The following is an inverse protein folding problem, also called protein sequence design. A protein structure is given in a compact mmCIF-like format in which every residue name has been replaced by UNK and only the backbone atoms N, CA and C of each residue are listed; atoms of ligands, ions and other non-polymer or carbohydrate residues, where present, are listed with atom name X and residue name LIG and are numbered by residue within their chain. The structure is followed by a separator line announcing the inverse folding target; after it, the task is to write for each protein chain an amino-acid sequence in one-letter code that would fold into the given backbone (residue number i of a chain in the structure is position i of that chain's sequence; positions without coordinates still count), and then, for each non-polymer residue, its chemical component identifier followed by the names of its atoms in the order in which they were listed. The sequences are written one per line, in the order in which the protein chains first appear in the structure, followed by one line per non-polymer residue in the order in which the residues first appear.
data_IF_121114116296
#
_entry.id   IF_121114116296
#
_cell.length_a   1.000
_cell.length_b   1.000
_cell.length_c   1.000
_cell.angle_alpha   90.00
_cell.angle_beta   90.00
_cell.angle_gamma   90.00
#
_symmetry.space_group_name_H-M   'P 1'
#
loop_
_entity.id
_entity.type
_entity.pdbx_description
1 polymer ?
#
# COMPACT_ATOMS: atom_id res chain seq x y z
N UNK A 1 -3.53 2.50 -16.64
CA UNK A 1 -3.18 2.70 -15.18
C UNK A 1 -2.32 1.63 -14.60
N UNK A 2 -1.32 2.37 -13.53
CA UNK A 2 -0.49 1.26 -12.62
C UNK A 2 -0.76 0.44 -11.37
N UNK A 3 -0.84 -0.29 -10.95
CA UNK A 3 -1.36 -0.42 -9.58
C UNK A 3 0.64 -1.38 -9.10
N UNK A 4 0.77 -0.69 -7.95
CA UNK A 4 2.50 -0.85 -7.16
C UNK A 4 2.08 -1.53 -5.78
N UNK A 5 2.75 -2.62 -5.64
CA UNK A 5 2.60 -3.55 -4.21
C UNK A 5 3.88 -3.41 -4.17
N UNK A 6 4.70 -2.70 -3.15
CA UNK A 6 6.10 -2.78 -2.57
C UNK A 6 5.97 -4.13 -1.72
N UNK A 7 6.66 -4.78 -2.00
CA UNK A 7 7.06 -6.03 -0.91
C UNK A 7 8.25 -6.50 -0.54
N UNK A 8 9.25 -5.75 -0.84
CA UNK A 8 10.62 -5.88 -0.31
C UNK A 8 11.04 -5.70 0.65
N UNK A 9 10.01 -5.54 1.90
CA UNK A 9 10.39 -5.41 3.45
C UNK A 9 10.95 -6.54 3.82
N UNK A 10 11.77 -6.49 5.34
CA UNK A 10 12.26 -8.08 5.57
C UNK A 10 11.46 -8.58 6.30
N UNK A 11 10.53 -8.03 6.63
CA UNK A 11 8.80 -8.97 7.33
C UNK A 11 9.47 -9.41 8.80
N UNK A 12 10.49 -8.34 9.60
CA UNK A 12 11.16 -8.91 10.59
C UNK A 12 10.37 -9.56 11.86
N UNK A 13 9.15 -8.51 12.13
CA UNK A 13 8.39 -9.06 12.77
C UNK A 13 7.69 -10.75 12.98
N UNK A 14 7.56 -11.24 11.68
CA UNK A 14 6.58 -12.15 11.25
C UNK A 14 8.03 -13.32 11.17
N UNK A 15 9.07 -13.12 10.90
CA UNK A 15 10.64 -13.78 11.40
C UNK A 15 11.02 -14.17 13.06
N UNK A 16 10.82 -13.10 13.56
CA UNK A 16 11.17 -12.68 15.27
C UNK A 16 9.54 -13.72 15.57
N UNK A 17 8.56 -14.10 14.92
CA UNK A 17 7.85 -15.29 15.36
C UNK A 17 8.17 -16.24 14.83
N UNK A 18 8.60 -16.63 14.46
CA UNK A 18 9.06 -17.98 13.99
C UNK A 18 8.14 -18.14 12.50
N UNK A 19 7.76 -17.64 11.71
CA UNK A 19 7.20 -17.91 10.54
C UNK A 19 8.55 -18.01 9.72
N UNK A 20 8.41 -19.10 8.63
CA UNK A 20 9.28 -19.06 7.46
C UNK A 20 9.51 -18.77 6.37
N UNK A 21 8.42 -18.64 6.22
CA UNK A 21 7.82 -17.79 4.71
C UNK A 21 7.95 -16.16 4.81
N UNK A 22 8.73 -15.25 3.98
CA UNK A 22 8.00 -14.08 3.81
C UNK A 22 6.84 -13.38 4.01
N UNK A 23 6.76 -12.41 4.69
CA UNK A 23 5.12 -12.05 4.97
C UNK A 23 4.13 -12.05 3.43
N UNK A 24 4.88 -11.24 2.43
CA UNK A 24 3.96 -11.91 1.19
C UNK A 24 3.49 -13.43 1.13
N UNK A 25 3.96 -14.11 1.91
CA UNK A 25 3.84 -15.52 1.51
C UNK A 25 3.26 -16.33 2.70
N UNK A 26 2.87 -15.57 3.84
CA UNK A 26 2.47 -16.72 4.68
C UNK A 26 1.19 -16.73 4.91
N UNK A 27 0.84 -17.80 4.88
CA UNK A 27 -0.88 -18.03 4.59
C UNK A 27 -1.49 -17.84 5.26
N UNK A 28 -2.51 -17.39 4.64
CA UNK A 28 -3.58 -17.04 5.52
C UNK A 28 -5.08 -17.50 5.09
N UNK A 29 -5.52 -18.80 5.81
CA UNK A 29 -6.39 -19.04 5.50
C UNK A 29 -6.75 -20.17 3.87
N UNK A 30 -5.55 -20.75 3.70
CA UNK A 30 -5.31 -21.49 2.77
C UNK A 30 -4.93 -20.40 1.71
N UNK A 31 -4.41 -19.47 1.47
CA UNK A 31 -3.87 -18.32 0.78
C UNK A 31 -2.34 -17.72 0.93
N UNK A 32 -1.57 -17.45 -0.05
CA UNK A 32 -0.96 -16.43 0.18
C UNK A 32 -1.43 -15.02 0.54
N UNK A 33 -0.78 -13.71 2.02
CA UNK A 33 -1.24 -12.85 2.09
C UNK A 33 -1.45 -12.39 0.93
N UNK A 34 -0.22 -12.04 -0.02
CA UNK A 34 -0.55 -11.15 -1.39
C UNK A 34 -1.72 -11.63 -1.95
N UNK A 35 -1.81 -13.01 -2.34
CA UNK A 35 -3.19 -13.12 -3.28
C UNK A 35 -4.59 -12.65 -2.35
N UNK A 36 -4.06 -12.38 -0.87
CA UNK A 36 -5.50 -12.09 -0.41
C UNK A 36 -5.62 -10.44 -0.52
N UNK A 37 -4.28 -9.65 -0.90
CA UNK A 37 -4.45 -8.64 -1.00
C UNK A 37 -4.75 -7.95 -2.58
N UNK A 38 -4.38 -9.04 -3.46
CA UNK A 38 -4.70 -8.75 -4.94
C UNK A 38 -5.92 -8.63 -5.68
N UNK A 39 -6.84 -9.88 -4.70
CA UNK A 39 -8.17 -10.21 -4.64
C UNK A 39 -9.12 -9.35 -4.32
N UNK A 40 -8.82 -8.42 -2.83
CA UNK A 40 -9.30 -7.71 -2.14
C UNK A 40 -9.09 -5.83 -3.02
N UNK A 41 -7.84 -6.07 -3.26
CA UNK A 41 -8.22 -4.51 -4.53
C UNK A 41 -8.64 -4.60 -5.30
N UNK A 42 -8.82 -5.97 -6.31
CA UNK A 42 -9.75 -5.96 -7.12
C UNK A 42 -9.71 -5.19 -8.35
N UNK A 43 -8.44 -4.52 -8.74
CA UNK A 43 -8.40 -3.59 -9.79
C UNK A 43 -7.83 -4.50 -11.19
N UNK A 44 -8.11 -3.83 -12.50
CA UNK A 44 -8.13 -4.15 -13.51
C UNK A 44 -7.05 -2.72 -14.21
N UNK A 45 -5.55 -3.13 -13.96
CA UNK A 45 -4.68 -2.41 -14.43
C UNK A 45 -3.42 -3.14 -14.21
N UNK A 46 -2.16 -2.90 -14.43
CA UNK A 46 -0.90 -3.33 -15.03
C UNK A 46 -0.71 -3.41 -13.47
N UNK A 47 0.11 -4.78 -12.76
CA UNK A 47 0.41 -4.74 -12.01
C UNK A 47 2.14 -4.77 -11.84
N UNK A 48 2.52 -4.02 -10.38
CA UNK A 48 4.04 -4.13 -10.51
C UNK A 48 4.22 -4.40 -8.75
N UNK A 49 5.15 -5.53 -9.21
CA UNK A 49 5.33 -6.19 -7.62
C UNK A 49 6.66 -5.81 -6.94
N UNK A 50 7.29 -5.09 -6.54
CA UNK A 50 8.61 -4.76 -6.17
C UNK A 50 8.70 -5.80 -4.85
N UNK A 51 10.30 -6.79 -5.12
CA UNK A 51 10.32 -7.98 -4.15
C UNK A 51 11.74 -7.95 -3.94
N UNK A 52 11.98 -8.35 -2.57
CA UNK A 52 13.54 -9.06 -2.49
C UNK A 52 13.74 -9.91 -3.68
N UNK A 53 15.67 -10.30 -4.08
CA UNK A 53 15.60 -10.94 -4.75
C UNK A 53 15.92 -12.39 -4.03
N UNK A 54 16.06 -12.52 -3.27
CA UNK A 54 16.89 -13.65 -2.33
C UNK A 54 15.33 -14.12 -2.37
N UNK A 55 13.65 -13.37 -2.26
CA UNK A 55 12.59 -13.90 -2.06
C UNK A 55 12.16 -14.65 -3.12
N UNK A 56 12.73 -13.85 -4.72
CA UNK A 56 11.80 -13.99 -5.57
C UNK A 56 12.68 -15.56 -6.21
N UNK A 57 13.87 -15.54 -5.55
CA UNK A 57 15.05 -16.98 -6.57
C UNK A 57 14.23 -18.42 -5.35
N UNK A 58 13.79 -18.56 -4.31
CA UNK A 58 14.19 -19.01 -3.00
C UNK A 58 12.22 -19.86 -2.98
N UNK A 59 11.51 -18.71 -3.53
CA UNK A 59 10.18 -19.13 -2.98
C UNK A 59 9.05 -19.11 -4.34
N UNK A 60 9.67 -19.05 -5.51
CA UNK A 60 8.96 -19.25 -6.87
C UNK A 60 7.94 -17.87 -6.94
N UNK A 61 8.72 -16.45 -7.10
CA UNK A 61 7.32 -15.87 -6.86
C UNK A 61 6.94 -15.04 -8.59
N UNK A 62 7.72 -15.69 -9.32
CA UNK A 62 7.30 -14.85 -10.81
C UNK A 62 6.00 -16.34 -11.19
N UNK A 63 6.26 -17.43 -10.64
CA UNK A 63 5.44 -18.65 -10.92
C UNK A 63 3.71 -18.13 -10.28
N UNK A 64 4.04 -17.85 -9.00
CA UNK A 64 3.08 -17.51 -8.36
C UNK A 64 2.36 -16.06 -8.82
N UNK A 65 3.17 -14.92 -9.12
CA UNK A 65 2.58 -13.90 -9.69
C UNK A 65 2.05 -14.33 -11.19
N UNK A 66 2.70 -15.07 -11.89
CA UNK A 66 1.81 -15.13 -13.02
C UNK A 66 0.80 -15.76 -13.01
N UNK A 67 0.54 -17.22 -12.10
CA UNK A 67 -1.12 -17.65 -11.82
C UNK A 67 -2.01 -16.43 -11.28
N UNK A 68 -1.56 -15.31 -10.58
CA UNK A 68 -2.51 -14.46 -9.83
C UNK A 68 -2.46 -13.67 -10.74
N UNK A 69 -1.89 -13.05 -11.31
CA UNK A 69 -1.61 -11.74 -12.65
C UNK A 69 -0.95 -11.72 -13.53
N UNK A 70 -1.27 -12.80 -14.35
CA UNK A 70 -0.33 -13.04 -15.84
C UNK A 70 0.73 -12.15 -16.04
N UNK A 71 -0.18 -10.87 -16.23
CA UNK A 71 0.59 -9.49 -17.08
C UNK A 71 1.69 -8.88 -16.34
N UNK A 72 2.13 -8.96 -14.95
CA UNK A 72 2.12 -8.43 -13.80
C UNK A 72 3.76 -8.05 -14.20
N UNK A 73 4.58 -6.88 -13.84
CA UNK A 73 6.27 -6.93 -14.00
C UNK A 73 6.52 -7.34 -12.29
N UNK A 74 7.46 -7.77 -12.34
CA UNK A 74 8.32 -8.49 -10.79
C UNK A 74 9.88 -7.51 -10.83
N UNK A 75 9.76 -6.77 -9.94
CA UNK A 75 10.79 -5.38 -9.81
C UNK A 75 11.55 -6.45 -8.85
N UNK A 76 13.19 -7.00 -8.91
CA UNK A 76 14.04 -7.76 -8.46
C UNK A 76 15.00 -6.67 -7.41
N UNK A 77 14.69 -6.70 -6.16
CA UNK A 77 16.12 -5.73 -5.64
C UNK A 77 16.78 -6.37 -4.96
N UNK A 78 18.06 -6.32 -4.59
CA UNK A 78 19.06 -6.79 -3.68
C UNK A 78 19.79 -5.78 -2.99
N UNK A 79 19.02 -4.47 -2.93
CA UNK A 79 19.19 -3.89 -1.55
C UNK A 79 17.76 -3.48 -0.04
N UNK A 80 18.50 -3.12 0.70
CA UNK A 80 17.79 -2.70 1.25
C UNK A 80 17.15 -1.07 1.28
N UNK A 81 16.16 -0.97 0.76
CA UNK A 81 15.80 0.57 0.13
C UNK A 81 15.83 0.96 1.86
N UNK A 82 15.82 2.37 1.56
CA UNK A 82 15.31 3.18 3.38
C UNK A 82 13.91 3.79 3.39
N UNK A 83 13.37 2.90 2.75
CA UNK A 83 11.59 2.75 3.19
C UNK A 83 10.73 2.53 1.29
N UNK A 84 9.67 2.72 2.19
CA UNK A 84 8.21 2.49 0.83
C UNK A 84 8.39 3.04 -0.08
N UNK A 85 9.00 4.39 0.05
CA UNK A 85 9.02 5.16 -0.91
C UNK A 85 9.71 5.27 -2.21
N UNK A 86 11.46 5.13 -1.44
CA UNK A 86 12.51 4.73 -2.19
C UNK A 86 12.31 3.35 -2.70
N UNK A 87 11.70 2.31 -2.48
CA UNK A 87 11.04 0.86 -3.04
C UNK A 87 10.15 1.32 -4.41
N UNK A 88 8.94 1.83 -4.00
CA UNK A 88 8.38 2.09 -5.59
C UNK A 88 9.02 3.07 -6.36
N UNK A 89 10.02 3.69 -6.02
CA UNK A 89 11.23 4.41 -6.74
C UNK A 89 11.74 4.18 -8.15
N UNK A 90 11.81 2.33 -7.36
CA UNK A 90 12.83 1.25 -8.53
C UNK A 90 12.06 0.66 -9.32
N UNK A 91 10.51 1.42 -9.62
CA UNK A 91 9.67 1.04 -10.62
C UNK A 91 9.62 2.64 -11.43
N UNK A 92 10.62 3.47 -11.40
CA UNK A 92 10.76 4.97 -12.30
C UNK A 92 10.08 4.89 -13.11
N UNK A 93 10.85 4.17 -14.34
CA UNK A 93 11.00 3.66 -15.69
C UNK A 93 9.50 3.63 -15.97
N UNK A 94 8.60 2.57 -15.37
CA UNK A 94 7.72 2.36 -15.52
C UNK A 94 6.36 3.48 -15.36
N UNK A 95 6.51 3.94 -14.16
CA UNK A 95 5.83 4.75 -14.12
C UNK A 95 5.87 6.28 -13.52
N UNK A 96 6.88 6.43 -14.68
CA UNK A 96 7.19 8.20 -14.51
C UNK A 96 6.21 8.60 -16.19
N UNK A 97 5.12 8.78 -16.09
CA UNK A 97 4.39 9.06 -17.10
C UNK A 97 3.12 9.78 -16.58
N UNK A 98 2.01 9.46 -17.71
CA UNK A 98 0.69 10.45 -16.98
C UNK A 98 -0.40 9.54 -17.14
N UNK A 99 -0.24 8.25 -16.69
CA UNK A 99 -0.78 6.88 -15.95
C UNK A 99 -1.14 7.71 -15.11
N UNK A 100 -2.40 6.68 -14.68
CA UNK A 100 -3.38 7.15 -12.82
C UNK A 100 -2.29 5.89 -12.55
N UNK A 101 -1.89 5.97 -11.25
CA UNK A 101 -0.95 4.94 -10.15
C UNK A 101 -1.73 4.78 -9.01
N UNK A 102 -1.91 3.74 -8.36
CA UNK A 102 -2.05 3.21 -7.16
C UNK A 102 -1.11 2.74 -6.27
N UNK A 103 -0.93 2.61 -5.61
CA UNK A 103 0.20 2.51 -4.57
C UNK A 103 -0.57 1.85 -3.50
N UNK A 104 -0.05 0.63 -3.25
CA UNK A 104 -0.89 -0.06 -2.25
C UNK A 104 -0.09 -0.76 -1.61
N UNK A 105 -0.54 -1.12 0.07
CA UNK A 105 0.71 -1.88 0.83
C UNK A 105 0.39 -3.49 0.70
N UNK A 106 1.22 -4.29 1.21
CA UNK A 106 1.00 -6.02 1.03
C UNK A 106 0.42 -6.58 2.38
N UNK A 107 -0.28 -5.70 3.19
CA UNK A 107 -0.66 -6.30 4.33
C UNK A 107 -1.75 -5.73 4.83
N UNK A 108 -2.70 -5.21 4.09
CA UNK A 108 -4.04 -4.51 4.46
C UNK A 108 -4.97 -5.09 3.61
N UNK A 109 -6.58 -5.44 4.59
CA UNK A 109 -7.61 -5.99 3.94
C UNK A 109 -8.28 -4.65 4.56
N UNK A 110 -9.50 -4.42 3.19
CA UNK A 110 -10.01 -3.46 3.59
C UNK A 110 -11.74 -3.94 2.96
N UNK A 111 -12.86 -3.71 3.90
CA UNK A 111 -14.12 -3.63 3.09
C UNK A 111 -14.63 -2.09 2.03
N UNK A 112 -14.43 -2.43 0.82
CA UNK A 112 -14.12 -1.14 -0.27
C UNK A 112 -14.67 -1.50 -1.78
N UNK A 113 -15.68 -0.58 -2.49
CA UNK A 113 -15.31 -0.67 -4.17
C UNK A 113 -14.68 -0.40 -4.87
N UNK A 114 -13.67 -0.87 -5.15
CA UNK A 114 -12.29 -0.30 -5.53
C UNK A 114 -13.00 0.90 -7.50
N UNK A 115 -13.82 0.42 -7.79
CA UNK A 115 -14.62 1.72 -9.28
C UNK A 115 -15.17 2.56 -8.49
N UNK A 116 -15.75 2.18 -7.36
CA UNK A 116 -16.77 3.38 -6.75
C UNK A 116 -15.37 4.38 -6.36
N UNK A 117 -14.57 3.98 -5.37
CA UNK A 117 -13.16 4.63 -5.83
C UNK A 117 -12.56 5.83 -6.96
N UNK A 118 -12.28 4.90 -7.27
CA UNK A 118 -11.66 5.54 -9.15
C UNK A 118 -12.67 6.52 -9.45
N UNK A 119 -13.86 6.14 -9.82
CA UNK A 119 -15.07 7.25 -10.36
C UNK A 119 -15.61 8.23 -9.58
N UNK A 120 -15.07 8.19 -8.08
CA UNK A 120 -15.04 9.11 -7.01
C UNK A 120 -13.34 10.14 -7.50
N UNK A 121 -12.71 9.54 -7.40
CA UNK A 121 -11.44 9.94 -7.78
C UNK A 121 -11.25 11.40 -9.00
N UNK A 122 -12.09 10.26 -10.45
CA UNK A 122 -12.09 11.40 -11.51
C UNK A 122 -13.23 12.54 -11.36
N UNK A 123 -14.08 12.16 -11.17
CA UNK A 123 -15.40 13.00 -10.68
C UNK A 123 -14.97 13.79 -10.15
N UNK A 124 -14.14 13.74 -9.12
CA UNK A 124 -12.99 15.41 -8.11
C UNK A 124 -12.05 15.83 -8.87
N UNK A 125 -11.96 15.31 -10.11
CA UNK A 125 -10.48 15.30 -10.97
C UNK A 125 -9.42 15.62 -9.50
N UNK A 126 -9.31 14.44 -9.07
CA UNK A 126 -8.35 14.47 -7.77
C UNK A 126 -6.79 14.48 -8.11
N UNK A 127 -6.00 15.37 -8.30
CA UNK A 127 -4.64 15.04 -8.19
C UNK A 127 -3.89 14.33 -7.81
N UNK A 128 -4.26 13.64 -6.62
CA UNK A 128 -3.86 12.66 -5.63
C UNK A 128 -4.92 11.69 -4.51
N UNK A 129 -5.43 11.06 -4.34
CA UNK A 129 -6.55 10.36 -3.25
C UNK A 129 -5.45 9.55 -2.04
N UNK A 130 -6.48 9.49 -1.03
CA UNK A 130 -6.08 8.53 0.20
C UNK A 130 -7.03 7.73 0.58
N UNK A 131 -6.74 6.70 0.72
CA UNK A 131 -8.20 5.47 1.19
C UNK A 131 -8.07 6.01 2.56
N UNK A 132 -9.08 6.04 3.56
CA UNK A 132 -9.05 6.54 5.38
C UNK A 132 -9.79 5.70 6.11
N UNK A 133 -9.52 5.31 6.83
CA UNK A 133 -10.68 5.11 8.10
C UNK A 133 -10.77 6.00 9.75
N UNK A 134 -11.76 5.89 10.38
CA UNK A 134 -11.37 6.52 11.38
C UNK A 134 -10.43 5.33 12.54
N UNK A 135 -9.23 5.81 12.95
CA UNK A 135 -8.56 5.74 14.33
C UNK A 135 -7.88 7.17 15.00
N UNK A 136 -7.12 6.68 16.06
CA UNK A 136 -6.35 7.11 17.06
C UNK A 136 -4.88 6.55 17.28
N UNK A 137 -4.67 5.49 16.55
CA UNK A 137 -3.99 4.68 17.12
C UNK A 137 -2.43 4.71 16.45
N UNK A 138 -1.19 5.13 17.01
CA UNK A 138 0.27 5.98 16.20
C UNK A 138 0.89 5.19 15.64
N UNK A 139 0.30 3.25 14.93
CA UNK A 139 0.88 2.44 14.29
C UNK A 139 0.59 3.22 12.81
N UNK A 140 -0.50 4.04 12.41
CA UNK A 140 -0.58 4.39 11.49
C UNK A 140 -0.40 6.14 10.88
N UNK A 141 -0.49 5.94 9.74
CA UNK A 141 -0.42 7.20 8.91
C UNK A 141 -1.46 8.21 8.87
N UNK A 142 -1.28 9.62 9.46
CA UNK A 142 -2.83 10.14 9.20
C UNK A 142 -2.83 11.48 8.47
N UNK A 143 -4.13 12.01 8.10
CA UNK A 143 -4.28 13.08 7.14
C UNK A 143 -5.16 14.16 8.29
N UNK A 144 -4.61 15.32 8.03
CA UNK A 144 -5.91 16.59 8.15
C UNK A 144 -6.42 17.19 7.05
N UNK A 145 -7.93 17.22 7.11
CA UNK A 145 -8.38 18.25 6.12
C UNK A 145 -8.66 19.63 6.57
N UNK A 146 -8.93 20.46 5.09
CA UNK A 146 -8.99 21.46 5.55
C UNK A 146 -11.16 21.60 5.21
N UNK A 147 -11.23 22.63 5.30
CA UNK A 147 -13.08 23.27 5.34
C UNK A 147 -13.79 22.68 3.89
N UNK A 148 -12.59 22.31 2.80
CA UNK A 148 -13.08 22.12 1.81
C UNK A 148 -13.08 20.52 1.92
N UNK A 149 -12.52 19.76 2.66
CA UNK A 149 -12.77 18.50 1.86
C UNK A 149 -11.17 18.05 1.62
N UNK A 150 -10.48 18.83 1.25
CA UNK A 150 -9.02 18.97 1.10
C UNK A 150 -7.70 18.30 2.10
N UNK A 151 -6.71 17.20 1.77
CA UNK A 151 -5.72 17.06 2.57
C UNK A 151 -4.33 18.61 2.75
N UNK A 152 -4.66 19.12 3.99
CA UNK A 152 -3.47 19.62 3.76
C UNK A 152 -2.20 19.24 4.77
N UNK A 153 -2.85 18.29 5.07
CA UNK A 153 -1.15 17.63 5.81
C UNK A 153 -1.14 15.94 6.05
N UNK A 154 -0.17 15.21 5.59
CA UNK A 154 -0.21 14.37 6.43
C UNK A 154 1.24 13.90 7.10
N UNK A 155 0.54 13.00 7.94
CA UNK A 155 1.69 12.69 9.20
C UNK A 155 1.92 10.98 9.41
N UNK A 156 3.19 10.53 9.27
CA UNK A 156 3.12 9.08 9.46
C UNK A 156 3.66 8.59 10.95
N UNK A 157 2.98 7.92 11.70
CA UNK A 157 2.50 7.88 12.91
C UNK A 157 2.88 8.74 13.92
N UNK A 158 1.80 9.70 13.73
CA UNK A 158 1.56 11.15 14.52
C UNK A 158 0.07 11.12 14.29
N UNK A 159 -0.85 11.22 14.95
CA UNK A 159 -1.97 11.17 14.96
C UNK A 159 -2.20 12.60 15.31
N UNK A 160 -2.17 13.19 13.83
CA UNK A 160 -2.85 15.19 13.87
C UNK A 160 -4.41 14.82 13.71
N UNK A 161 -5.46 13.98 13.35
CA UNK A 161 -6.55 13.80 13.46
C UNK A 161 -6.89 12.49 13.84
N UNK A 162 -8.56 11.96 13.83
CA UNK A 162 -8.74 10.64 13.71
C UNK A 162 -9.26 10.35 12.50
N UNK A 163 -8.30 10.59 11.32
CA UNK A 163 -8.50 10.19 9.70
C UNK A 163 -6.95 9.96 9.56
N UNK A 164 -7.05 8.30 9.68
CA UNK A 164 -6.30 7.48 9.79
C UNK A 164 -6.46 7.06 8.42
N UNK A 165 -4.60 6.54 7.46
CA UNK A 165 -4.58 5.88 6.03
C UNK A 165 -4.87 4.39 6.07
N UNK A 166 -5.22 3.66 5.02
CA UNK A 166 -5.18 2.56 4.93
C UNK A 166 -4.07 2.06 4.46
N UNK A 167 -2.90 3.01 3.73
CA UNK A 167 -2.22 2.31 2.97
C UNK A 167 -2.04 1.83 1.40
N UNK A 168 -3.40 2.90 0.86
CA UNK A 168 -3.88 2.64 -0.70
C UNK A 168 -3.56 4.48 -1.09
N UNK A 169 -2.84 4.26 -1.72
CA UNK A 169 -2.54 5.85 -2.23
C UNK A 169 -2.75 6.17 -3.76
N UNK A 170 -3.47 6.57 -4.28
CA UNK A 170 -4.20 7.12 -5.83
C UNK A 170 -3.19 8.22 -6.06
N UNK A 171 -2.85 8.39 -7.63
CA UNK A 171 -1.68 9.22 -8.19
C UNK A 171 -2.86 9.45 -9.52
N UNK A 172 -2.93 10.68 -9.73
CA UNK A 172 -3.75 11.07 -11.35
C UNK A 172 -2.33 10.83 -12.48
N UNK A 173 -1.33 10.89 -11.85
CA UNK A 173 -0.34 10.66 -12.71
C UNK A 173 0.94 10.31 -12.10
N UNK A 174 2.07 8.83 -12.76
CA UNK A 174 2.65 8.54 -12.22
C UNK A 174 3.72 9.24 -11.68
N UNK A 175 3.72 10.31 -13.11
CA UNK A 175 4.77 11.40 -12.69
C UNK A 175 5.15 12.34 -11.57
N UNK A 176 3.97 12.14 -11.21
CA UNK A 176 3.38 13.32 -9.73
C UNK A 176 3.99 12.64 -8.52
N UNK A 177 4.12 11.41 -8.15
CA UNK A 177 4.31 10.37 -7.36
C UNK A 177 5.87 10.99 -7.41
N UNK A 178 6.33 10.77 -8.56
CA UNK A 178 7.82 10.19 -8.59
C UNK A 178 8.98 11.42 -8.34
N UNK A 179 8.44 12.75 -8.81
CA UNK A 179 8.66 14.16 -8.73
C UNK A 179 8.77 14.70 -7.45
N UNK A 180 7.42 14.15 -6.55
CA UNK A 180 7.38 14.50 -5.46
C UNK A 180 7.55 13.39 -4.35
N UNK A 181 8.15 12.19 -4.53
CA UNK A 181 8.63 11.36 -3.77
C UNK A 181 10.24 11.95 -3.85
N UNK A 182 11.09 12.45 -4.84
CA UNK A 182 12.11 12.57 -5.27
C UNK A 182 12.49 14.18 -4.35
N UNK A 183 11.14 14.84 -4.66
CA UNK A 183 11.28 16.07 -3.56
C UNK A 183 11.70 15.96 -2.26
N UNK A 184 11.20 14.78 -1.68
CA UNK A 184 10.84 14.55 -0.33
C UNK A 184 11.84 13.69 0.38
N UNK A 185 12.75 12.79 -0.63
CA UNK A 185 14.30 12.64 -0.45
C UNK A 185 14.99 13.64 -0.56
N UNK A 186 15.54 14.34 -1.64
CA UNK A 186 16.15 15.56 -1.66
C UNK A 186 16.15 16.51 -0.20
N UNK A 187 14.79 16.52 0.28
CA UNK A 187 15.14 17.24 1.58
C UNK A 187 15.08 16.35 2.75
N UNK A 188 15.89 15.25 2.22
CA UNK A 188 15.56 14.13 3.67
C UNK A 188 14.63 14.24 4.76
N UNK A 189 12.95 14.21 4.16
CA UNK A 189 11.98 14.52 5.19
C UNK A 189 12.10 12.97 5.61
N UNK A 190 12.23 12.18 6.78
CA UNK A 190 11.85 11.35 7.04
C UNK A 190 11.11 10.68 8.16
N UNK A 191 10.69 9.87 8.63
CA UNK A 191 9.50 9.47 9.91
C UNK A 191 10.47 7.80 10.02
N UNK A 192 10.98 8.07 11.80
CA UNK A 192 12.02 6.57 11.67
C UNK A 192 13.02 6.68 10.89
N UNK A 193 14.05 7.13 10.05
CA UNK A 193 14.68 7.05 9.70
C UNK A 193 14.54 6.70 8.09
N UNK A 194 13.01 6.13 7.66
CA UNK A 194 12.25 6.05 6.33
C UNK A 194 11.68 6.91 5.48
N UNK A 195 11.68 6.77 4.71
CA UNK A 195 10.53 7.39 3.38
C UNK A 195 9.41 6.50 3.69
N UNK A 196 8.25 6.95 3.97
CA UNK A 196 6.94 6.55 3.61
C UNK A 196 6.42 7.10 2.70
N UNK A 197 5.65 5.88 1.89
CA UNK A 197 4.72 6.37 1.02
C UNK A 197 4.01 7.66 1.48
N UNK A 198 2.77 7.42 2.30
CA UNK A 198 2.17 8.60 3.06
C UNK A 198 2.67 10.51 3.03
N UNK A 199 3.74 10.27 3.44
CA UNK A 199 4.70 11.65 3.98
C UNK A 199 4.52 12.86 2.12
N UNK A 200 4.62 11.37 1.21
CA UNK A 200 4.74 12.01 -0.35
C UNK A 200 4.07 13.12 -0.55
N UNK A 201 2.56 13.15 -0.29
CA UNK A 201 1.65 13.90 -0.40
C UNK A 201 1.93 15.45 0.28
N UNK A 202 2.93 15.95 1.23
CA UNK A 202 3.10 16.78 1.40
C UNK A 202 3.48 17.99 0.63
N UNK A 203 4.55 17.47 -0.50
CA UNK A 203 5.07 17.45 -1.18
C UNK A 203 4.10 17.82 -2.79
N UNK A 204 3.24 17.27 -2.72
CA UNK A 204 2.09 17.44 -4.32
C UNK A 204 1.59 18.62 -3.74
N UNK A 205 0.89 18.58 -2.15
CA UNK A 205 -0.18 19.79 -1.53
C UNK A 205 0.90 21.05 -1.81
N UNK A 206 2.32 21.17 -1.31
CA UNK A 206 2.87 22.08 -1.16
C UNK A 206 3.01 22.88 -2.96
N UNK A 207 2.74 22.03 -3.94
CA UNK A 207 2.67 22.52 -5.30
C UNK A 207 1.46 22.87 -5.85
N UNK A 208 0.56 23.06 -4.46
CA UNK A 208 -0.84 23.07 -5.18
C UNK A 208 -1.67 22.02 -5.70
N UNK A 209 -1.34 20.95 -5.62
CA UNK A 209 -2.04 19.75 -6.43
C UNK A 209 -3.31 19.32 -5.07
N UNK A 210 -4.51 18.90 -5.65
CA UNK A 210 -5.54 18.56 -4.84
C UNK A 210 -5.49 17.16 -4.34
N UNK A 211 -5.58 16.96 -2.81
CA UNK A 211 -5.45 16.04 -2.76
C UNK A 211 -6.93 15.30 -1.94
N UNK A 212 -7.86 14.61 -2.44
CA UNK A 212 -9.14 14.05 -1.71
C UNK A 212 -8.78 12.92 -0.77
N UNK A 213 -9.56 12.99 0.51
CA UNK A 213 -10.07 11.65 1.29
C UNK A 213 -10.77 10.34 0.85
N UNK A 214 -11.15 9.21 0.48
CA UNK A 214 -12.24 8.49 0.44
C UNK A 214 -12.42 7.40 1.78
N UNK A 215 -12.97 7.68 2.59
CA UNK A 215 -13.24 7.25 3.68
C UNK A 215 -13.84 5.64 3.85
N UNK A 216 -13.68 4.76 4.56
CA UNK A 216 -13.70 3.57 4.51
C UNK A 216 -14.20 3.05 5.74
N UNK A 217 -15.33 2.03 5.96
CA UNK A 217 -15.73 1.65 7.33
C UNK A 217 -15.16 0.88 8.20
N UNK A 218 -14.37 -0.09 7.17
CA UNK A 218 -13.19 -0.95 8.15
C UNK A 218 -12.41 -1.23 7.39
N UNK A 219 -10.97 -1.25 7.89
CA UNK A 219 -10.13 -1.93 7.64
C UNK A 219 -9.33 -2.77 8.68
N UNK A 220 -8.71 -4.21 7.74
CA UNK A 220 -7.72 -5.12 9.04
C UNK A 220 -6.45 -5.33 8.73
N UNK A 221 -6.09 -5.25 9.78
CA UNK A 221 -4.11 -4.97 9.22
C UNK A 221 -3.82 -6.69 9.17
N UNK A 222 -2.86 -6.89 8.56
CA UNK A 222 -1.93 -8.11 8.39
C UNK A 222 -0.67 -7.93 8.33
N UNK A 223 -0.50 -7.13 8.62
CA UNK A 223 1.41 -6.03 9.51
C UNK A 223 2.12 -7.18 10.02
N UNK A 224 1.30 -7.50 11.42
CA UNK A 224 1.67 -8.15 12.50
C UNK A 224 1.48 -9.55 12.74
N UNK A 225 1.89 -10.56 13.37
CA UNK A 225 1.51 -11.75 13.69
C UNK A 225 0.13 -11.47 14.72
N UNK A 226 -0.27 -10.57 15.79
CA UNK A 226 -1.30 -9.89 16.16
C UNK A 226 -2.40 -9.40 15.49
N UNK A 227 -1.93 -8.82 14.18
CA UNK A 227 -2.90 -8.21 13.55
C UNK A 227 -3.71 -9.78 12.78
N UNK A 228 -2.58 -10.43 12.33
CA UNK A 228 -3.07 -12.02 10.92
C UNK A 228 -3.84 -12.86 12.58
N UNK A 229 -3.95 -12.99 13.29
CA UNK A 229 -4.58 -13.49 14.63
C UNK A 229 -5.58 -12.82 14.35
N UNK A 230 -5.86 -11.62 14.97
CA UNK A 230 -7.35 -10.85 15.18
C UNK A 230 -8.07 -10.81 13.36
N UNK A 231 -7.13 -10.60 12.66
CA UNK A 231 -8.22 -11.17 10.78
C UNK A 231 -8.58 -12.64 11.04
N UNK A 232 -7.85 -13.75 11.07
CA UNK A 232 -8.56 -14.70 11.34
C UNK A 232 -9.94 -15.47 12.25
N UNK A 233 -9.69 -14.72 13.55
CA UNK A 233 -10.91 -14.57 14.70
C UNK A 233 -11.92 -13.77 14.04
N UNK A 234 -11.46 -13.11 13.17
CA UNK A 234 -12.83 -12.14 12.63
C UNK A 234 -13.61 -12.92 11.12
N UNK A 235 -13.16 -13.56 10.39
CA UNK A 235 -13.53 -14.50 9.52
C UNK A 235 -14.77 -15.39 10.17
N UNK A 236 -15.71 -15.60 9.19
CA UNK A 236 -16.68 -17.01 9.64
C UNK A 236 -16.27 -18.36 9.60
N UNK A 237 -16.71 -18.65 11.13
CA UNK A 237 -16.03 -19.98 11.04
C UNK A 237 -16.44 -21.07 10.25
N UNK A 238 -15.91 -21.30 8.85
CA UNK A 238 -16.48 -22.41 8.42
C UNK A 238 -16.44 -23.79 9.03
N UNK A 239 -17.68 -23.90 9.39
CA UNK A 239 -17.97 -25.25 10.16
C UNK A 239 -17.52 -26.56 8.79
N UNK A 240 -16.91 -27.22 9.04
CA UNK A 240 -16.48 -28.33 8.18
C UNK A 240 -17.04 -29.44 8.95
N UNK A 241 -18.05 -29.43 8.85
CA UNK A 241 -19.17 -30.91 8.87
C UNK A 241 -18.39 -31.41 8.32
N UNK A 242 -17.40 -32.80 8.82
CA UNK A 242 -17.38 -34.31 7.99
C UNK A 242 -18.24 -35.05 8.21
N UNK A 243 -18.92 -35.08 7.37
CA UNK A 243 -20.41 -36.45 7.69
C UNK A 243 -19.39 -37.59 7.04
#
# INVERSE_FOLDING_TARGET
MNVIIPMAGRGKRFEDAGYSFPKPLIDVNGKPMIQIIIENLNLTAKHIFICQGEHVQKFAIHDLMNLLKPDSEIISINEITQGAAETVLKAKDLINNDDELIIANSDQWIDWNPQHFLSFMRKKEADGGIVTFISTHPKWSYVRINDENLVEEVAEKRPISNIATVGIYYYKHGKDFVKAAEQMMRKNIRTNNEFYVAPVFNEMIESGKKIHIYPIAEMKGLGTPEDLLRFFNSLPKTITTYD
#
